data_IF_611175525690
#
_entry.id   IF_611175525690
#
_cell.length_a   1.000
_cell.length_b   1.000
_cell.length_c   1.000
_cell.angle_alpha   90.00
_cell.angle_beta   90.00
_cell.angle_gamma   90.00
#
_symmetry.space_group_name_H-M   'P 1'
#
loop_
_entity.id
_entity.type
_entity.pdbx_description
1 polymer ?
#
# COMPACT_ATOMS: atom_id res chain seq x y z
N UNK A 1 -11.55 30.29 9.37
CA UNK A 1 -10.27 30.72 8.62
C UNK A 1 -9.81 29.92 7.60
N UNK A 2 -10.04 30.03 6.83
CA UNK A 2 -9.94 29.84 5.35
C UNK A 2 -8.62 30.52 5.01
N UNK A 3 -7.62 30.05 5.56
CA UNK A 3 -6.17 30.41 4.69
C UNK A 3 -6.18 30.29 3.43
N UNK A 4 -5.98 31.24 2.82
CA UNK A 4 -5.89 31.31 1.14
C UNK A 4 -5.89 30.03 1.25
N UNK A 5 -6.16 29.06 -0.05
CA UNK A 5 -5.39 27.69 -0.33
C UNK A 5 -4.24 27.77 -1.12
N UNK A 6 -2.90 28.42 -0.71
CA UNK A 6 -1.90 28.48 -1.24
C UNK A 6 -1.44 27.51 -2.32
N UNK A 7 -1.75 27.99 -3.62
CA UNK A 7 -1.52 26.90 -5.15
C UNK A 7 -0.73 27.14 -5.12
N UNK A 8 0.25 25.84 -4.23
CA UNK A 8 2.18 25.72 -4.56
C UNK A 8 2.02 25.08 -6.16
N UNK A 9 3.27 25.43 -6.76
CA UNK A 9 3.22 25.75 -8.41
C UNK A 9 3.69 23.98 -8.22
N UNK A 10 3.63 22.99 -9.58
CA UNK A 10 4.56 21.75 -9.32
C UNK A 10 5.81 21.84 -8.99
N UNK A 11 6.14 20.99 -7.88
CA UNK A 11 7.53 21.22 -7.69
C UNK A 11 8.40 22.34 -6.93
N UNK A 12 7.36 23.15 -6.44
CA UNK A 12 7.84 24.64 -5.82
C UNK A 12 7.58 23.71 -3.95
N UNK A 13 8.82 23.99 -3.80
CA UNK A 13 9.29 23.89 -1.83
C UNK A 13 8.92 25.18 -1.00
N UNK A 14 8.55 26.11 -2.01
CA UNK A 14 8.56 27.10 -1.05
C UNK A 14 7.18 27.23 0.26
N UNK A 15 6.32 26.07 0.07
CA UNK A 15 5.17 25.98 1.13
C UNK A 15 5.75 24.85 2.06
N UNK A 16 6.61 24.24 1.52
CA UNK A 16 7.10 22.73 2.94
C UNK A 16 7.96 23.35 4.10
N UNK A 17 7.37 23.04 5.36
CA UNK A 17 8.29 22.92 6.42
C UNK A 17 9.41 22.22 6.31
N UNK A 18 10.54 22.57 6.38
CA UNK A 18 11.51 22.09 6.61
C UNK A 18 11.91 20.56 5.66
N UNK A 19 11.58 20.95 4.38
CA UNK A 19 11.71 20.29 2.95
C UNK A 19 13.21 19.29 3.22
N UNK A 20 12.73 18.41 2.83
CA UNK A 20 14.51 17.41 2.18
C UNK A 20 14.82 17.79 1.23
N UNK A 21 15.99 17.25 0.51
CA UNK A 21 16.05 17.80 -0.52
C UNK A 21 15.16 17.63 -1.93
N UNK A 22 14.99 18.77 -2.99
CA UNK A 22 14.10 18.36 -3.58
C UNK A 22 13.82 17.36 -4.79
N UNK A 23 14.68 16.27 -4.82
CA UNK A 23 14.74 15.18 -5.34
C UNK A 23 14.25 14.21 -4.13
N UNK A 24 14.44 14.08 -2.92
CA UNK A 24 14.07 12.96 -2.12
C UNK A 24 12.70 13.77 -2.42
N UNK A 25 11.98 14.67 -2.19
CA UNK A 25 10.47 15.90 -2.51
C UNK A 25 9.31 15.66 -3.37
N UNK A 26 10.13 14.75 -4.90
CA UNK A 26 9.99 14.29 -6.30
C UNK A 26 9.57 13.10 -5.55
N UNK A 27 10.35 12.62 -5.40
CA UNK A 27 10.58 11.05 -5.12
C UNK A 27 9.34 10.27 -4.27
N UNK A 28 9.24 11.21 -2.61
CA UNK A 28 7.99 11.09 -2.25
C UNK A 28 7.12 11.11 -2.97
N UNK A 29 6.80 12.15 -3.14
CA UNK A 29 5.49 12.94 -4.10
C UNK A 29 5.30 11.74 -5.22
N UNK A 30 5.78 11.10 -5.91
CA UNK A 30 5.84 9.84 -7.33
C UNK A 30 5.05 8.66 -6.06
N UNK A 31 5.86 8.28 -5.32
CA UNK A 31 5.21 6.96 -4.11
C UNK A 31 4.04 7.59 -3.23
N UNK A 32 3.92 8.63 -3.18
CA UNK A 32 2.64 9.14 -2.69
C UNK A 32 0.97 9.13 -3.85
N UNK A 33 1.27 9.37 -5.00
CA UNK A 33 0.69 9.32 -5.79
C UNK A 33 0.18 7.69 -6.35
N UNK A 34 1.49 6.81 -6.22
CA UNK A 34 1.18 5.42 -6.49
C UNK A 34 0.67 4.89 -5.53
N UNK A 35 0.43 5.17 -4.14
CA UNK A 35 -1.06 4.94 -2.97
C UNK A 35 -2.20 5.32 -3.54
N UNK A 36 -2.68 5.82 -4.22
CA UNK A 36 -4.03 6.22 -5.21
C UNK A 36 -4.78 5.41 -6.12
N UNK A 37 -4.24 4.06 -6.47
CA UNK A 37 -4.47 3.19 -6.97
C UNK A 37 -5.85 3.31 -8.25
N UNK A 38 -5.58 4.69 -8.43
CA UNK A 38 -6.90 5.11 -10.20
C UNK A 38 -5.76 5.61 -10.89
N UNK A 39 -5.78 4.52 -11.85
CA UNK A 39 -5.29 5.02 -13.33
C UNK A 39 -5.47 6.24 -13.63
N UNK A 40 -4.08 6.83 -14.09
CA UNK A 40 -3.54 8.45 -14.70
C UNK A 40 -3.85 7.97 -15.77
N UNK A 41 -4.88 7.67 -16.58
CA UNK A 41 -4.97 7.93 -18.28
C UNK A 41 -5.17 9.83 -18.34
N UNK A 42 -4.80 10.58 -18.72
CA UNK A 42 -4.91 11.51 -19.03
C UNK A 42 -5.47 13.19 -17.79
N UNK A 43 -4.61 13.24 -17.20
CA UNK A 43 -4.54 13.83 -15.99
C UNK A 43 -4.02 14.98 -16.01
N UNK A 44 -4.68 16.18 -16.22
CA UNK A 44 -4.08 17.27 -16.78
C UNK A 44 -3.43 18.17 -16.23
N UNK A 45 -2.49 19.18 -15.87
CA UNK A 45 -1.31 19.96 -15.37
C UNK A 45 -2.24 20.34 -13.93
N UNK A 46 -3.83 20.90 -13.79
CA UNK A 46 -3.99 20.80 -12.76
C UNK A 46 -4.35 20.01 -11.70
N UNK A 47 -4.46 18.66 -12.22
CA UNK A 47 -4.71 17.87 -11.74
C UNK A 47 -3.49 17.12 -10.34
N UNK A 48 -2.17 17.56 -11.34
CA UNK A 48 -0.85 16.89 -11.06
C UNK A 48 -0.58 18.21 -10.05
N UNK A 49 -1.22 19.35 -10.16
CA UNK A 49 -0.77 20.29 -8.82
C UNK A 49 -1.98 20.34 -8.50
N UNK A 50 -2.62 20.25 -7.94
CA UNK A 50 -3.79 19.58 -6.78
C UNK A 50 -3.04 18.72 -5.86
N UNK A 51 -2.57 17.27 -6.64
CA UNK A 51 -1.59 16.39 -5.93
C UNK A 51 -0.61 16.68 -5.05
N UNK A 52 -0.08 17.58 -5.89
CA UNK A 52 1.25 18.36 -5.01
C UNK A 52 1.14 19.35 -3.70
N UNK A 53 -0.04 20.07 -4.08
CA UNK A 53 -0.81 20.98 -2.97
C UNK A 53 -0.86 19.92 -1.78
N UNK A 54 -1.91 18.66 -2.28
CA UNK A 54 -2.41 17.79 -1.14
C UNK A 54 -0.88 17.21 -0.56
N UNK A 55 0.20 16.62 -1.28
CA UNK A 55 1.44 16.33 -0.37
C UNK A 55 1.80 17.36 0.03
N UNK A 56 2.22 18.22 -0.38
CA UNK A 56 2.53 19.34 1.06
C UNK A 56 1.71 19.64 1.67
N UNK A 57 0.85 19.86 2.03
CA UNK A 57 0.04 19.60 3.27
C UNK A 57 0.06 18.90 4.19
N UNK A 58 -0.05 17.47 3.83
CA UNK A 58 -0.09 16.58 4.78
C UNK A 58 1.67 16.46 4.62
N UNK A 59 2.80 16.65 4.08
CA UNK A 59 4.00 16.82 4.80
C UNK A 59 4.30 18.26 5.75
N UNK A 60 3.41 19.02 5.40
CA UNK A 60 3.76 20.25 6.67
C UNK A 60 2.78 19.76 7.84
N UNK A 61 1.58 18.96 7.80
CA UNK A 61 0.89 18.23 9.01
C UNK A 61 1.83 17.32 9.59
N UNK A 62 2.40 16.68 9.07
CA UNK A 62 3.14 15.44 9.88
C UNK A 62 4.61 16.21 10.76
N UNK A 63 4.88 17.52 9.74
CA UNK A 63 6.13 18.07 10.54
C UNK A 63 5.57 18.51 12.04
N UNK A 64 4.43 19.48 11.48
CA UNK A 64 3.97 19.76 12.84
C UNK A 64 3.40 18.90 13.77
N UNK A 65 3.09 17.91 13.51
CA UNK A 65 2.93 16.69 14.97
C UNK A 65 3.88 15.70 14.87
N UNK A 66 5.24 16.08 14.96
CA UNK A 66 6.33 15.14 14.82
C UNK A 66 6.27 13.75 14.31
N UNK A 67 5.43 13.44 13.16
CA UNK A 67 5.26 12.20 12.58
C UNK A 67 6.06 12.25 11.37
N UNK A 68 6.77 10.75 11.26
CA UNK A 68 7.59 11.19 10.18
C UNK A 68 6.86 10.40 9.36
N UNK A 69 6.86 11.43 7.59
CA UNK A 69 6.24 10.80 6.84
C UNK A 69 6.73 9.72 6.14
N UNK A 70 8.33 9.58 5.94
CA UNK A 70 8.51 8.58 5.15
C UNK A 70 8.01 7.07 5.83
N UNK A 71 8.36 7.28 7.39
CA UNK A 71 7.59 5.70 7.81
C UNK A 71 6.31 5.43 7.58
N UNK A 72 5.46 6.95 7.68
CA UNK A 72 4.08 6.60 7.36
C UNK A 72 4.10 6.44 5.71
N UNK A 73 4.25 6.85 4.96
CA UNK A 73 4.65 6.15 3.18
C UNK A 73 4.77 4.37 3.58
N UNK A 74 6.12 4.05 4.23
CA UNK A 74 6.13 2.71 4.09
C UNK A 74 5.29 1.62 4.42
N UNK A 75 4.56 2.58 5.74
CA UNK A 75 3.62 1.69 6.34
C UNK A 75 2.27 1.37 5.44
N UNK A 76 1.99 2.29 4.90
CA UNK A 76 0.82 2.85 3.48
C UNK A 76 1.11 1.60 2.39
N UNK A 77 2.27 2.00 2.28
CA UNK A 77 2.55 1.13 0.65
C UNK A 77 2.89 -0.34 0.96
N UNK A 78 2.83 -1.05 2.45
CA UNK A 78 3.17 -2.23 3.28
C UNK A 78 1.80 -2.69 2.91
N UNK A 79 0.63 -1.66 3.95
CA UNK A 79 -0.88 -2.01 3.69
C UNK A 79 -1.40 -2.46 2.60
N UNK A 80 -1.03 -1.43 1.18
CA UNK A 80 -1.47 -1.71 0.19
C UNK A 80 -1.30 -2.58 -0.52
N UNK A 81 0.51 -3.15 -0.32
CA UNK A 81 0.76 -4.56 -1.11
C UNK A 81 0.11 -5.63 -0.69
N UNK A 82 -0.02 -5.87 0.74
CA UNK A 82 -1.20 -6.77 1.36
C UNK A 82 -2.64 -6.82 1.39
N UNK A 83 -3.32 -5.66 0.87
CA UNK A 83 -4.31 -5.57 0.53
C UNK A 83 -4.48 -5.57 -1.29
N UNK A 84 -4.10 -5.83 -1.53
CA UNK A 84 -3.28 -5.88 -3.53
C UNK A 84 -4.39 -7.05 -3.97
N UNK A 85 -4.86 -6.98 -4.78
CA UNK A 85 -5.76 -8.32 -5.45
C UNK A 85 -4.90 -9.21 -5.80
N UNK A 86 -3.42 -9.03 -6.04
CA UNK A 86 -2.47 -10.26 -6.32
C UNK A 86 -2.14 -11.02 -5.13
N UNK A 87 -2.33 -10.20 -3.79
CA UNK A 87 -2.01 -10.92 -2.68
C UNK A 87 -2.95 -11.61 -2.57
N UNK A 88 -4.22 -11.27 -2.82
CA UNK A 88 -5.66 -11.73 -2.60
C UNK A 88 -5.48 -12.93 -3.06
N UNK A 89 -5.15 -13.21 -4.75
CA UNK A 89 -5.01 -14.09 -5.36
C UNK A 89 -4.01 -14.82 -5.16
N UNK A 90 -2.99 -14.72 -4.88
CA UNK A 90 -1.63 -15.61 -4.87
C UNK A 90 -2.18 -16.48 -3.14
N UNK A 91 -2.57 -15.71 -2.28
CA UNK A 91 -3.60 -16.42 -0.96
C UNK A 91 -4.80 -17.38 -1.31
N UNK A 92 -5.48 -17.03 -2.13
CA UNK A 92 -6.64 -17.74 -2.67
C UNK A 92 -5.94 -19.48 -3.37
N UNK A 93 -5.15 -18.75 -4.24
CA UNK A 93 -4.22 -19.85 -5.89
C UNK A 93 -3.49 -20.93 -3.96
N UNK A 94 -3.06 -20.55 -3.25
CA UNK A 94 -1.96 -21.57 -2.46
C UNK A 94 -3.10 -22.23 -1.43
N UNK A 95 -4.53 -21.25 -1.18
CA UNK A 95 -5.14 -22.33 -0.55
C UNK A 95 -6.23 -23.32 -1.30
N UNK A 96 -6.52 -22.98 -2.57
CA UNK A 96 -6.66 -24.23 -3.34
C UNK A 96 -5.57 -25.42 -3.98
N UNK A 97 -4.45 -25.03 -3.84
CA UNK A 97 -3.50 -26.08 -3.93
C UNK A 97 -3.13 -26.93 -2.69
N UNK A 98 -3.55 -26.32 -1.37
CA UNK A 98 -3.60 -27.51 -0.59
C UNK A 98 -4.88 -27.98 0.15
N UNK A 99 -5.67 -27.79 -0.92
CA UNK A 99 -7.21 -28.73 -0.97
C UNK A 99 -7.07 -30.02 -1.96
N UNK A 100 -6.09 -29.46 -2.76
CA UNK A 100 -5.57 -30.44 -3.82
C UNK A 100 -4.65 -32.05 -3.24
N UNK A 101 -4.08 -31.73 -1.94
CA UNK A 101 -3.12 -32.93 -1.77
C UNK A 101 -3.97 -33.78 -0.64
N UNK A 102 -5.21 -34.02 -1.15
CA UNK A 102 -5.93 -35.20 -0.72
C UNK A 102 -5.01 -36.23 0.05
N UNK A 103 -3.73 -36.38 0.55
CA UNK A 103 -3.07 -37.93 0.49
C UNK A 103 -4.29 -38.63 1.31
N UNK A 104 -5.26 -39.25 0.83
CA UNK A 104 -5.96 -40.06 1.53
C UNK A 104 -4.49 -41.20 1.94
N UNK A 105 -3.73 -41.08 3.41
CA UNK A 105 -3.25 -42.28 3.76
C UNK A 105 -4.29 -42.96 4.40
N UNK A 106 -4.33 -44.44 3.71
CA UNK A 106 -4.42 -45.43 4.45
C UNK A 106 -4.29 -45.96 5.41
N UNK A 107 -5.30 -46.10 6.53
CA UNK A 107 -4.77 -46.64 7.28
C UNK A 107 -4.94 -48.68 7.61
N UNK A 108 -4.06 -49.19 7.43
CA UNK A 108 -4.00 -50.41 7.27
C UNK A 108 -4.17 -51.34 8.06
N UNK A 109 -5.08 -52.03 8.65
CA UNK A 109 -4.97 -53.27 10.06
C UNK A 109 -5.30 -52.83 11.53
N UNK A 110 -6.65 -53.20 11.66
CA UNK A 110 -6.53 -53.93 12.99
C UNK A 110 -7.85 -55.00 12.97
N UNK A 111 -8.18 -56.33 12.59
CA UNK A 111 -8.75 -56.82 12.84
C UNK A 111 -8.39 -58.24 13.54
N UNK A 112 -7.96 -58.77 14.21
CA UNK A 112 -7.43 -59.96 15.07
C UNK A 112 -9.17 -60.67 15.01
N UNK A 113 -8.76 -62.41 14.61
CA UNK A 113 -9.62 -63.48 15.09
C UNK A 113 -11.15 -63.28 16.05
N UNK A 114 -11.78 -63.81 15.43
CA UNK A 114 -12.89 -64.34 15.90
C UNK A 114 -13.61 -65.90 14.55
N UNK A 115 -13.64 -67.07 15.35
CA UNK A 115 -14.11 -68.07 14.39
C UNK A 115 -13.07 -69.28 14.86
N UNK A 116 -13.45 -70.19 15.40
CA UNK A 116 -14.42 -71.18 16.09
C UNK A 116 -14.79 -72.27 14.91
N UNK A 117 -13.95 -72.75 14.48
CA UNK A 117 -14.73 -74.66 14.06
C UNK A 117 -13.66 -75.31 14.56
#
# INVERSE_FOLDING_TARGET
MDSELRTWDLYDLSGAVNPDTPEAMKTYFRRFRGLRQKSIEGVGYGALQESWCAFVRRWNRMTQTGEDFVAWLESREGTISEHSLSELRRRICDHTFHDKTGVRTSPSDHSAKTKIS
#
